data_IF_745085615782
#
_entry.id   IF_745085615782
#
_cell.length_a   1.000
_cell.length_b   1.000
_cell.length_c   1.000
_cell.angle_alpha   90.00
_cell.angle_beta   90.00
_cell.angle_gamma   90.00
#
_symmetry.space_group_name_H-M   'P 1'
#
loop_
_entity.id
_entity.type
_entity.pdbx_description
1 polymer ?
#
# COMPACT_ATOMS: atom_id res chain seq x y z
N UNK A 1 19.74 -8.25 6.97
CA UNK A 1 19.02 -9.25 8.67
C UNK A 1 17.11 -8.63 8.23
N UNK A 2 16.00 -9.30 8.42
CA UNK A 2 14.75 -8.84 8.75
C UNK A 2 14.63 -7.46 8.73
N UNK A 3 13.59 -6.61 8.17
CA UNK A 3 13.24 -5.24 8.07
C UNK A 3 12.51 -5.54 9.56
N UNK A 4 12.25 -6.13 10.19
CA UNK A 4 11.30 -6.34 11.16
C UNK A 4 11.62 -6.23 12.62
N UNK A 5 12.95 -6.25 12.62
CA UNK A 5 13.61 -6.22 13.45
C UNK A 5 14.24 -5.03 14.10
N UNK A 6 14.08 -4.19 13.01
CA UNK A 6 14.01 -2.55 13.70
C UNK A 6 13.09 -2.06 14.53
N UNK A 7 13.19 -0.84 15.24
CA UNK A 7 12.95 0.05 16.19
C UNK A 7 12.14 0.88 14.92
N UNK A 8 10.87 1.00 15.15
CA UNK A 8 9.71 2.23 14.46
C UNK A 8 10.55 3.01 13.63
N UNK A 9 11.60 4.22 13.53
CA UNK A 9 12.69 5.14 12.85
C UNK A 9 12.79 4.42 11.76
N UNK A 10 13.26 3.55 12.38
CA UNK A 10 14.32 2.77 11.79
C UNK A 10 13.55 1.75 10.13
N UNK A 11 12.71 1.19 10.80
CA UNK A 11 11.71 0.43 9.96
C UNK A 11 10.92 1.76 8.67
N UNK A 12 10.81 2.39 9.33
CA UNK A 12 10.09 3.52 8.71
C UNK A 12 10.90 4.01 7.55
N UNK A 13 12.56 4.25 7.70
CA UNK A 13 13.20 4.58 6.88
C UNK A 13 13.84 3.25 5.73
N UNK A 14 14.12 2.18 6.37
CA UNK A 14 14.21 0.97 5.00
C UNK A 14 13.03 0.61 4.61
N UNK A 15 11.89 1.20 5.14
CA UNK A 15 10.46 0.87 3.48
C UNK A 15 10.49 2.22 2.64
N UNK A 16 10.83 3.28 3.37
CA UNK A 16 10.69 4.40 2.33
C UNK A 16 12.26 3.95 1.55
N UNK A 17 13.68 3.59 1.95
CA UNK A 17 14.55 3.43 1.20
C UNK A 17 13.90 1.87 -0.38
N UNK A 18 13.34 1.20 0.74
CA UNK A 18 12.97 0.14 -0.58
C UNK A 18 11.93 0.50 -1.18
N UNK A 19 10.94 1.65 -0.94
CA UNK A 19 9.89 2.14 -2.00
C UNK A 19 11.07 3.17 -2.86
N UNK A 20 11.93 3.70 -2.39
CA UNK A 20 12.95 4.61 -3.67
C UNK A 20 13.79 3.88 -4.36
N UNK A 21 14.06 2.56 -3.97
CA UNK A 21 14.49 1.66 -4.89
C UNK A 21 13.28 0.85 -5.82
N UNK A 22 12.55 0.69 -5.75
CA UNK A 22 11.26 -0.41 -6.29
C UNK A 22 10.86 1.08 -7.41
N UNK A 23 10.56 2.71 -7.05
CA UNK A 23 10.59 3.62 -7.43
C UNK A 23 11.47 3.40 -9.37
N UNK A 24 12.71 3.87 -8.72
CA UNK A 24 13.74 3.57 -9.65
C UNK A 24 13.58 1.92 -10.75
N UNK A 25 14.14 0.58 -10.30
CA UNK A 25 13.34 -0.53 -10.61
C UNK A 25 12.10 0.04 -11.87
N UNK A 26 11.12 0.19 -11.61
CA UNK A 26 10.14 0.67 -12.13
C UNK A 26 10.26 1.21 -13.35
N UNK A 27 10.75 2.07 -13.37
CA UNK A 27 11.47 3.64 -14.13
C UNK A 27 11.99 3.07 -15.22
N UNK A 28 12.59 1.93 -14.67
CA UNK A 28 13.80 0.96 -15.86
C UNK A 28 12.80 0.18 -16.47
N UNK A 29 11.74 -0.41 -16.12
CA UNK A 29 11.08 -1.41 -16.95
C UNK A 29 11.51 -2.52 -16.15
N UNK A 30 11.89 -2.78 -14.93
CA UNK A 30 11.67 -4.16 -13.70
C UNK A 30 10.69 -3.84 -12.89
N UNK A 31 9.62 -4.42 -12.57
CA UNK A 31 8.88 -4.70 -11.78
C UNK A 31 8.54 -5.53 -11.07
N UNK A 32 8.60 -5.05 -9.91
CA UNK A 32 8.88 -5.97 -9.29
C UNK A 32 7.61 -6.98 -8.59
N UNK A 33 6.55 -6.68 -8.28
CA UNK A 33 4.88 -7.27 -7.94
C UNK A 33 4.73 -8.28 -7.08
N UNK A 34 6.10 -8.35 -6.38
CA UNK A 34 5.96 -8.77 -4.68
C UNK A 34 6.37 -8.35 -3.63
N UNK A 35 6.02 -6.95 -3.45
CA UNK A 35 6.35 -6.40 -2.39
C UNK A 35 5.23 -6.92 -1.08
N UNK A 36 6.41 -7.53 -0.46
CA UNK A 36 5.74 -7.96 0.91
C UNK A 36 6.74 -7.31 1.94
N UNK A 37 6.09 -7.94 3.35
CA UNK A 37 6.79 -7.50 4.61
C UNK A 37 8.33 -8.44 4.89
N UNK A 38 7.83 -9.82 3.98
CA UNK A 38 9.04 -10.97 4.16
C UNK A 38 10.37 -9.79 3.47
N UNK A 39 10.15 -9.44 2.38
CA UNK A 39 11.04 -9.35 0.91
C UNK A 39 11.78 -7.75 1.48
N UNK A 40 11.29 -6.56 2.79
CA UNK A 40 12.27 -6.34 3.46
C UNK A 40 13.25 -6.47 4.36
N UNK A 41 14.30 -5.69 3.88
CA UNK A 41 15.58 -6.55 4.67
C UNK A 41 16.22 -5.42 5.15
N UNK A 42 17.58 -5.50 5.99
CA UNK A 42 18.12 -4.59 5.88
C UNK A 42 19.76 -5.22 6.13
N UNK A 43 20.76 -3.93 5.86
CA UNK A 43 21.78 -4.05 6.17
C UNK A 43 22.62 -2.57 6.99
N UNK A 44 23.75 -3.52 7.90
CA UNK A 44 24.47 -1.97 8.59
C UNK A 44 24.92 -1.56 7.29
N UNK A 45 24.95 -0.07 7.40
CA UNK A 45 25.51 1.46 6.54
C UNK A 45 27.03 1.42 7.29
N UNK A 46 27.71 2.28 6.48
CA UNK A 46 29.13 2.55 6.62
C UNK A 46 29.48 3.07 8.30
N UNK A 47 28.26 3.76 8.99
CA UNK A 47 28.55 4.26 9.94
C UNK A 47 27.53 3.60 11.15
N UNK A 48 27.06 1.95 10.74
CA UNK A 48 26.53 1.54 11.38
C UNK A 48 24.90 1.21 11.04
N UNK A 49 24.25 2.67 10.38
CA UNK A 49 22.97 2.67 10.65
C UNK A 49 21.88 1.82 9.72
N UNK A 50 20.57 1.48 9.88
CA UNK A 50 20.44 0.41 8.91
C UNK A 50 20.01 0.77 7.84
N UNK A 51 20.39 0.08 6.37
CA UNK A 51 19.96 1.03 5.29
C UNK A 51 19.36 -0.44 4.69
N UNK A 52 17.70 0.00 4.24
CA UNK A 52 16.86 -0.42 3.73
C UNK A 52 17.57 -1.41 2.21
N UNK A 53 16.64 -2.61 2.24
CA UNK A 53 16.66 -3.32 1.29
C UNK A 53 15.87 -4.24 0.44
N UNK A 54 15.72 -3.62 -0.76
CA UNK A 54 14.22 -4.85 -1.10
C UNK A 54 15.03 -5.49 -2.33
N UNK A 55 14.88 -7.14 -1.57
CA UNK A 55 14.75 -8.32 -2.12
C UNK A 55 14.00 -9.14 -2.78
N UNK A 56 13.93 -10.07 -3.03
CA UNK A 56 13.33 -11.13 -4.33
C UNK A 56 13.05 -10.89 -5.31
N UNK A 57 14.00 -10.42 -6.41
CA UNK A 57 13.41 -10.01 -7.21
C UNK A 57 13.60 -11.09 -8.60
N UNK A 58 13.39 -12.49 -7.81
CA UNK A 58 13.72 -13.68 -8.86
C UNK A 58 12.09 -13.54 -10.02
N UNK A 59 10.87 -12.93 -9.58
CA UNK A 59 10.12 -13.24 -9.84
C UNK A 59 9.42 -11.64 -10.90
N UNK A 60 10.67 -10.48 -10.32
CA UNK A 60 10.41 -9.83 -11.53
C UNK A 60 10.51 -9.89 -12.68
N UNK A 61 9.32 -9.01 -13.21
CA UNK A 61 9.18 -9.03 -14.68
C UNK A 61 9.60 -7.89 -15.43
N UNK A 62 10.05 -7.66 -16.67
CA UNK A 62 10.42 -6.60 -17.53
C UNK A 62 9.12 -6.06 -18.27
N UNK A 63 8.87 -4.64 -18.30
CA UNK A 63 7.57 -4.03 -18.96
C UNK A 63 7.29 -4.84 -20.36
N UNK A 64 8.08 -5.46 -21.38
CA UNK A 64 7.70 -6.06 -22.23
C UNK A 64 7.23 -7.29 -22.36
N UNK A 65 7.06 -8.39 -21.23
CA UNK A 65 6.50 -9.63 -20.69
C UNK A 65 4.95 -9.25 -20.82
N UNK A 66 4.08 -9.71 -21.70
CA UNK A 66 2.92 -9.87 -21.82
C UNK A 66 1.91 -10.20 -20.65
N UNK A 67 2.88 -10.92 -19.78
CA UNK A 67 1.96 -11.78 -18.69
C UNK A 67 1.07 -10.53 -17.87
N UNK A 68 0.18 -11.03 -17.91
CA UNK A 68 -1.31 -10.31 -16.66
C UNK A 68 -0.98 -10.97 -15.46
N UNK A 69 -0.50 -11.65 -14.88
CA UNK A 69 -0.30 -12.51 -14.13
C UNK A 69 -1.08 -11.83 -12.45
N UNK A 70 -2.09 -12.08 -11.80
CA UNK A 70 -2.08 -11.76 -10.66
C UNK A 70 -0.42 -11.81 -9.87
N UNK A 71 0.17 -11.20 -9.31
CA UNK A 71 1.63 -11.33 -8.68
C UNK A 71 1.48 -10.70 -7.33
N UNK A 72 1.73 -11.05 -6.27
CA UNK A 72 1.99 -10.52 -5.18
C UNK A 72 1.74 -11.39 -3.89
N UNK A 73 2.05 -11.33 -2.68
CA UNK A 73 1.81 -12.13 -1.59
C UNK A 73 0.44 -11.46 -0.94
N UNK A 74 -0.53 -12.39 -1.17
CA UNK A 74 -1.83 -11.67 -1.02
C UNK A 74 -2.35 -11.35 0.42
N UNK A 75 -1.89 -10.85 1.31
CA UNK A 75 -2.03 -9.84 2.08
C UNK A 75 -1.81 -7.87 2.27
N UNK A 76 -0.58 -8.25 0.84
CA UNK A 76 -0.14 -6.88 0.24
C UNK A 76 -0.71 -6.90 -0.77
N UNK A 77 -1.36 -7.38 -1.66
CA UNK A 77 -1.96 -7.03 -2.93
C UNK A 77 -2.84 -5.78 -2.96
N UNK A 78 -2.83 -5.20 -3.87
CA UNK A 78 -3.30 -3.69 -4.48
C UNK A 78 -5.22 -4.47 -3.98
N UNK A 79 -5.74 -3.05 -3.78
CA UNK A 79 -7.69 -3.11 -3.49
C UNK A 79 -8.07 -3.80 -4.92
N UNK A 80 -7.42 -3.33 -6.03
CA UNK A 80 -8.09 -3.33 -7.36
C UNK A 80 -8.07 -5.11 -7.52
N UNK A 81 -7.01 -5.37 -7.29
CA UNK A 81 -6.99 -7.19 -7.89
C UNK A 81 -8.03 -7.49 -6.60
N UNK A 82 -8.22 -7.32 -5.19
CA UNK A 82 -9.08 -8.18 -4.41
C UNK A 82 -10.54 -7.74 -4.41
N UNK A 83 -10.66 -6.70 -5.23
CA UNK A 83 -12.22 -6.44 -5.70
C UNK A 83 -12.54 -6.59 -6.96
N UNK A 84 -11.92 -7.17 -7.35
CA UNK A 84 -12.19 -7.91 -8.68
C UNK A 84 -11.66 -8.71 -9.00
N UNK A 85 -11.60 -10.16 -8.30
CA UNK A 85 -11.09 -11.85 -8.52
C UNK A 85 -11.49 -12.25 -9.99
N UNK A 86 -11.86 -12.02 -10.33
CA UNK A 86 -12.36 -12.11 -11.55
C UNK A 86 -11.70 -11.29 -12.65
N UNK A 87 -11.48 -10.44 -12.84
CA UNK A 87 -10.89 -9.75 -14.08
C UNK A 87 -9.19 -9.96 -14.31
N UNK A 88 -9.13 -9.56 -15.51
CA UNK A 88 -7.73 -9.17 -15.74
C UNK A 88 -7.34 -7.60 -15.32
N UNK A 89 -6.74 -7.33 -14.41
CA UNK A 89 -6.56 -5.90 -13.99
C UNK A 89 -4.39 -5.84 -14.63
N UNK A 90 -4.32 -4.77 -15.41
CA UNK A 90 -3.09 -4.46 -15.45
C UNK A 90 -2.40 -4.28 -14.26
N UNK A 91 -1.02 -4.48 -14.23
CA UNK A 91 -0.34 -4.01 -12.67
C UNK A 91 0.06 -2.95 -13.17
N UNK A 92 -0.33 -2.06 -12.23
CA UNK A 92 0.65 -0.58 -12.60
C UNK A 92 1.29 -0.18 -11.25
N UNK A 93 2.02 0.94 -11.32
CA UNK A 93 2.81 1.04 -9.91
C UNK A 93 2.19 1.36 -8.68
N UNK A 94 1.07 1.97 -8.95
CA UNK A 94 0.09 2.25 -7.91
C UNK A 94 -0.07 0.72 -7.03
N UNK A 95 -0.22 -0.23 -7.95
CA UNK A 95 -0.68 -1.18 -6.84
C UNK A 95 0.66 -1.95 -5.84
N UNK A 96 1.87 -1.68 -6.19
CA UNK A 96 3.01 -2.01 -5.67
C UNK A 96 3.55 -0.91 -4.52
N UNK A 97 2.98 0.02 -4.65
CA UNK A 97 2.94 1.32 -3.97
C UNK A 97 2.13 1.40 -2.64
N UNK A 98 0.85 0.60 -2.91
CA UNK A 98 -0.31 0.39 -2.22
C UNK A 98 -0.02 -1.10 -0.97
N UNK A 99 0.66 -1.61 -1.84
CA UNK A 99 1.40 -2.86 -0.94
C UNK A 99 2.27 -2.25 -0.22
N UNK A 100 3.10 -1.58 -0.38
CA UNK A 100 4.27 -1.03 0.63
C UNK A 100 3.22 -0.30 1.83
N UNK A 101 2.22 0.62 1.27
CA UNK A 101 1.29 0.71 2.79
C UNK A 101 1.01 -0.22 3.75
N UNK A 102 0.54 -1.39 2.80
CA UNK A 102 -0.24 -2.55 3.75
C UNK A 102 1.01 -3.07 4.25
N UNK A 103 1.99 -2.79 4.04
CA UNK A 103 3.51 -3.48 4.97
C UNK A 103 3.40 -2.80 6.15
N UNK A 104 3.52 -0.93 5.94
CA UNK A 104 3.24 -0.29 6.92
C UNK A 104 1.96 -0.70 8.48
N UNK A 105 0.83 -1.28 7.59
CA UNK A 105 -0.33 -1.04 8.52
C UNK A 105 -0.09 -2.67 9.22
N UNK A 106 1.13 -3.78 8.51
CA UNK A 106 0.94 -4.81 9.25
C UNK A 106 2.16 -4.59 10.64
N UNK A 107 3.05 -3.75 10.56
CA UNK A 107 3.99 -3.52 11.26
C UNK A 107 3.81 -2.62 12.03
N UNK A 108 2.68 -1.49 12.35
CA UNK A 108 2.41 -1.07 13.07
C UNK A 108 1.35 -1.29 14.32
N UNK A 109 0.55 -2.55 14.04
CA UNK A 109 -0.11 -3.08 14.87
C UNK A 109 0.78 -4.83 15.44
N UNK A 110 0.13 -4.75 17.09
CA UNK A 110 0.54 -5.73 17.36
C UNK A 110 0.77 -7.10 16.69
N UNK A 111 1.13 -8.06 16.62
CA UNK A 111 0.70 -9.40 16.81
C UNK A 111 -0.40 -10.18 17.04
N UNK A 112 -1.41 -11.01 15.97
CA UNK A 112 -2.67 -11.13 16.62
C UNK A 112 -3.79 -10.11 16.41
N UNK A 113 -3.18 -8.92 16.31
CA UNK A 113 -4.34 -7.99 15.77
C UNK A 113 -5.14 -8.23 14.27
N UNK A 114 -4.40 -8.88 13.52
CA UNK A 114 -5.23 -9.43 11.98
C UNK A 114 -5.43 -10.85 12.39
N UNK A 115 -6.49 -11.18 11.41
CA UNK A 115 -6.35 -12.96 11.22
C UNK A 115 -5.24 -13.19 11.17
N UNK A 116 -4.89 -14.74 10.86
CA UNK A 116 -3.86 -15.30 10.14
C UNK A 116 -4.40 -15.04 8.53
N UNK A 117 -3.17 -14.96 8.25
CA UNK A 117 -3.69 -14.49 6.31
C UNK A 117 -3.78 -15.25 5.38
N UNK A 118 -3.38 -16.83 5.94
CA UNK A 118 -3.82 -17.89 5.00
C UNK A 118 -5.06 -18.40 5.00
N UNK A 119 -6.09 -17.55 5.90
CA UNK A 119 -7.71 -17.26 5.97
C UNK A 119 -7.61 -16.22 5.10
N UNK A 120 -9.19 -16.82 3.81
CA UNK A 120 -9.71 -15.46 2.84
C UNK A 120 -10.60 -14.64 3.72
N UNK A 121 -10.49 -14.44 5.34
CA UNK A 121 -11.34 -13.49 5.75
C UNK A 121 -10.20 -12.21 6.54
N UNK A 122 -9.00 -12.02 6.37
CA UNK A 122 -8.27 -11.42 6.44
C UNK A 122 -8.60 -10.04 5.43
N UNK A 123 -8.51 -10.59 4.09
CA UNK A 123 -9.25 -9.48 3.06
C UNK A 123 -10.32 -8.67 3.65
N UNK A 124 -11.39 -9.21 4.21
CA UNK A 124 -12.50 -8.56 4.76
C UNK A 124 -12.25 -7.55 5.45
N UNK A 125 -10.80 -7.68 6.38
CA UNK A 125 -10.04 -7.02 7.40
C UNK A 125 -10.13 -5.65 6.50
N UNK A 126 -8.86 -6.17 5.91
CA UNK A 126 -8.78 -4.63 5.36
C UNK A 126 -9.34 -4.04 4.48
N UNK A 127 -10.44 -4.97 4.14
CA UNK A 127 -11.46 -3.67 3.21
C UNK A 127 -12.22 -2.85 4.27
N UNK A 128 -12.67 -3.35 5.42
CA UNK A 128 -13.47 -2.88 6.28
C UNK A 128 -12.18 -1.90 6.78
N UNK A 129 -10.72 -2.01 7.04
CA UNK A 129 -9.70 -1.23 7.31
C UNK A 129 -10.14 -0.02 6.68
N UNK A 130 -10.06 -0.29 5.14
CA UNK A 130 -9.99 0.98 4.30
C UNK A 130 -11.07 1.49 3.86
N UNK A 131 -12.48 1.18 4.08
CA UNK A 131 -13.46 1.81 4.38
C UNK A 131 -14.21 2.40 5.72
N UNK A 132 -13.02 2.22 6.92
CA UNK A 132 -13.33 2.59 7.99
C UNK A 132 -12.59 3.94 8.34
N UNK A 133 -13.03 4.79 9.33
CA UNK A 133 -12.24 6.25 9.61
C UNK A 133 -10.82 4.90 11.17
N UNK A 134 -9.97 4.92 10.56
CA UNK A 134 -8.73 4.05 11.14
C UNK A 134 -8.80 4.33 12.89
N UNK A 135 -9.19 5.52 13.33
CA UNK A 135 -9.60 5.23 14.99
C UNK A 135 -10.71 4.55 15.45
N UNK A 136 -11.59 3.85 14.69
CA UNK A 136 -12.31 2.56 15.42
C UNK A 136 -11.91 1.58 14.68
N UNK A 137 -11.31 1.29 14.10
CA UNK A 137 -11.18 -0.13 13.49
C UNK A 137 -10.96 -1.18 14.85
N UNK A 138 -12.05 -1.90 15.13
CA UNK A 138 -12.29 -3.14 15.97
C UNK A 138 -12.43 -4.22 15.21
N UNK A 139 -11.11 -4.34 14.82
CA UNK A 139 -10.78 -5.56 13.99
C UNK A 139 -11.56 -7.26 14.82
N UNK A 140 -12.66 -7.67 14.69
CA UNK A 140 -13.68 -8.85 14.81
C UNK A 140 -12.28 -10.26 14.75
N UNK A 141 -11.66 -10.28 15.90
CA UNK A 141 -11.23 -11.59 16.40
C UNK A 141 -12.53 -12.45 16.59
N UNK A 142 -12.75 -12.99 15.76
CA UNK A 142 -14.48 -13.27 15.96
C UNK A 142 -14.05 -14.93 17.21
N UNK A 143 -13.44 -15.05 18.03
CA UNK A 143 -13.56 -16.20 18.72
C UNK A 143 -13.11 -15.81 20.29
N UNK A 144 -12.79 -14.53 20.91
CA UNK A 144 -12.56 -14.37 22.98
C UNK A 144 -13.15 -13.38 23.20
N UNK A 145 -13.88 -13.16 23.40
CA UNK A 145 -14.44 -12.03 24.57
C UNK A 145 -14.61 -10.71 24.23
N UNK A 146 -14.89 -9.86 25.00
CA UNK A 146 -14.45 -8.08 24.86
C UNK A 146 -13.90 -7.67 23.89
N UNK A 147 -14.16 -6.72 22.80
CA UNK A 147 -13.89 -6.36 21.88
C UNK A 147 -12.24 -5.76 22.13
N UNK A 148 -11.19 -6.48 22.18
CA UNK A 148 -9.85 -5.94 22.87
C UNK A 148 -9.65 -5.12 21.23
N UNK A 149 -9.50 -3.99 21.58
CA UNK A 149 -9.07 -2.52 20.87
C UNK A 149 -7.85 -2.86 20.72
N UNK A 150 -7.04 -3.35 19.60
CA UNK A 150 -5.63 -3.09 19.58
C UNK A 150 -4.93 -2.57 18.71
N UNK A 151 -4.74 -0.79 19.41
CA UNK A 151 -4.33 0.11 18.60
C UNK A 151 -2.11 -0.32 17.97
N UNK A 152 -2.25 0.83 17.14
CA UNK A 152 -0.79 1.10 17.36
C UNK A 152 0.30 1.04 18.42
N UNK A 153 1.16 0.44 18.03
CA UNK A 153 2.14 -0.20 19.62
C UNK A 153 2.66 1.44 19.39
N UNK A 154 2.61 1.14 21.18
CA UNK A 154 3.07 2.78 21.95
C UNK A 154 4.55 2.77 20.94
N UNK A 155 5.35 2.24 21.09
CA UNK A 155 6.64 2.82 20.53
C UNK A 155 6.67 3.12 18.55
N UNK A 156 5.08 2.71 17.93
CA UNK A 156 5.04 3.10 17.01
C UNK A 156 4.15 4.21 16.59
N UNK A 157 4.15 4.83 17.48
CA UNK A 157 2.57 6.18 17.47
C UNK A 157 3.34 7.00 16.45
N UNK A 158 4.64 7.60 15.86
CA UNK A 158 5.25 8.44 14.86
C UNK A 158 4.87 7.78 13.63
N UNK A 159 4.94 6.33 13.39
CA UNK A 159 4.80 5.35 12.39
C UNK A 159 3.16 5.63 11.99
N UNK A 160 2.69 5.28 12.75
CA UNK A 160 0.84 5.73 13.23
C UNK A 160 0.71 6.88 12.12
N UNK A 161 1.21 7.86 12.81
CA UNK A 161 0.73 9.33 12.11
C UNK A 161 1.07 8.95 10.11
N UNK A 162 2.44 8.91 9.92
CA UNK A 162 2.39 8.40 8.97
C UNK A 162 1.33 7.56 8.30
N UNK A 163 1.29 6.15 8.25
CA UNK A 163 0.13 5.61 7.93
C UNK A 163 -1.13 5.86 7.81
N UNK A 164 -1.47 6.99 9.28
CA UNK A 164 -2.92 7.61 9.16
C UNK A 164 -3.03 8.56 7.88
N UNK A 165 -1.98 9.09 7.54
CA UNK A 165 -2.06 10.29 6.46
C UNK A 165 -1.78 9.09 5.04
N UNK A 166 -0.91 8.46 4.77
CA UNK A 166 -1.30 7.40 3.82
C UNK A 166 -2.67 7.02 3.66
N UNK A 167 -2.97 6.10 4.85
CA UNK A 167 -4.82 6.01 4.56
C UNK A 167 -5.54 6.90 3.72
N UNK A 168 -5.52 8.36 4.33
CA UNK A 168 -6.49 9.29 3.64
C UNK A 168 -5.75 9.46 2.28
N UNK A 169 -4.47 9.36 1.43
CA UNK A 169 -4.13 9.39 0.26
C UNK A 169 -4.81 8.78 -0.25
N UNK A 170 -4.35 7.40 -0.16
CA UNK A 170 -5.36 6.33 -0.52
C UNK A 170 -6.46 5.95 -1.11
N UNK A 171 -7.24 6.87 0.14
CA UNK A 171 -8.37 6.86 0.28
C UNK A 171 -8.92 7.40 -0.98
N UNK A 172 -8.75 9.11 -1.06
CA UNK A 172 -8.96 9.93 -1.68
C UNK A 172 -8.89 9.35 -3.17
N UNK A 173 -7.42 8.81 -3.13
CA UNK A 173 -6.86 8.30 -4.95
C UNK A 173 -8.28 6.94 -5.24
N UNK A 174 -8.82 5.91 -4.45
CA UNK A 174 -9.97 5.09 -4.41
C UNK A 174 -11.58 5.82 -4.85
N UNK A 175 -11.71 7.10 -4.13
CA UNK A 175 -12.78 7.70 -4.36
C UNK A 175 -12.94 8.52 -5.61
N UNK A 176 -11.68 8.86 -6.07
CA UNK A 176 -11.53 9.11 -7.66
C UNK A 176 -11.74 8.19 -8.47
N UNK A 177 -11.10 7.29 -8.42
CA UNK A 177 -11.36 6.22 -9.20
C UNK A 177 -13.06 5.60 -9.10
N UNK A 178 -13.27 5.58 -8.12
CA UNK A 178 -14.90 5.11 -8.36
C UNK A 178 -15.88 6.01 -9.28
N UNK A 179 -15.41 7.63 -8.68
CA UNK A 179 -16.10 8.50 -9.36
C UNK A 179 -16.01 8.67 -10.73
N UNK A 180 -14.74 8.64 -10.75
CA UNK A 180 -14.62 8.23 -12.24
C UNK A 180 -15.53 7.08 -13.03
N UNK A 181 -14.98 5.89 -12.29
CA UNK A 181 -16.09 4.71 -13.26
C UNK A 181 -17.29 4.86 -13.63
N UNK A 182 -18.33 5.91 -12.28
CA UNK A 182 -19.73 5.94 -12.05
C UNK A 182 -20.09 6.85 -13.23
N UNK A 183 -19.22 7.65 -13.72
CA UNK A 183 -20.00 9.01 -14.84
C UNK A 183 -19.30 8.37 -15.85
N UNK A 184 -18.18 7.06 -16.32
CA UNK A 184 -18.74 6.40 -17.59
C UNK A 184 -19.35 5.41 -17.44
N UNK A 185 -19.84 4.89 -16.48
CA UNK A 185 -20.86 4.17 -16.58
C UNK A 185 -21.99 4.96 -16.85
N UNK A 186 -22.25 5.81 -16.70
CA UNK A 186 -23.90 6.76 -16.85
C UNK A 186 -23.65 7.26 -18.26
N UNK A 187 -22.01 7.81 -18.42
CA UNK A 187 -22.36 7.71 -19.87
C UNK A 187 -22.24 6.91 -21.07
N UNK A 188 -22.02 5.56 -20.87
CA UNK A 188 -22.38 4.60 -21.48
C UNK A 188 -23.54 4.08 -21.64
N UNK A 189 -24.43 4.62 -20.42
CA UNK A 189 -25.53 3.85 -20.20
C UNK A 189 -26.90 4.86 -20.58
N UNK A 190 -26.57 6.18 -20.22
CA UNK A 190 -27.67 7.11 -20.14
C UNK A 190 -27.52 8.29 -20.95
N UNK A 191 -26.44 8.24 -22.06
CA UNK A 191 -26.08 9.17 -22.77
C UNK A 191 -25.93 10.57 -22.62
N UNK A 192 -25.67 10.74 -21.02
CA UNK A 192 -25.41 12.44 -20.49
C UNK A 192 -24.59 12.84 -20.95
N UNK A 193 -24.15 14.32 -21.93
CA UNK A 193 -23.04 14.61 -22.50
C UNK A 193 -22.22 14.95 -20.93
N UNK A 194 -21.09 14.37 -21.03
CA UNK A 194 -19.83 14.43 -20.30
C UNK A 194 -19.52 15.82 -20.03
N UNK A 195 -19.80 16.12 -19.16
CA UNK A 195 -19.06 17.85 -19.28
C UNK A 195 -17.35 17.30 -18.90
N UNK A 196 -16.72 16.73 -19.40
CA UNK A 196 -15.36 16.79 -19.10
C UNK A 196 -15.27 15.45 -18.73
N UNK A 197 -15.81 14.19 -19.57
CA UNK A 197 -15.14 13.08 -18.86
C UNK A 197 -13.93 12.97 -19.85
N UNK A 198 -12.68 13.46 -19.14
CA UNK A 198 -11.48 13.78 -19.51
C UNK A 198 -11.33 12.47 -19.69
N UNK A 199 -10.19 12.14 -21.02
CA UNK A 199 -10.00 10.51 -21.25
C UNK A 199 -9.75 9.65 -20.19
N UNK A 200 -10.99 8.76 -20.73
CA UNK A 200 -10.52 7.41 -19.88
C UNK A 200 -9.60 6.57 -19.11
N UNK A 201 -8.18 7.31 -20.31
CA UNK A 201 -7.14 6.51 -20.11
C UNK A 201 -5.84 6.99 -19.49
N UNK A 202 -6.37 8.44 -18.99
CA UNK A 202 -5.28 9.22 -18.00
C UNK A 202 -4.61 8.29 -17.04
N UNK A 203 -4.54 6.86 -17.02
CA UNK A 203 -4.08 6.14 -15.84
C UNK A 203 -3.22 7.07 -15.65
N UNK A 204 -2.45 7.45 -14.20
CA UNK A 204 -1.49 8.50 -13.89
C UNK A 204 -0.17 7.65 -14.24
N UNK A 205 0.33 8.12 -14.81
CA UNK A 205 2.13 7.86 -15.12
C UNK A 205 3.17 7.59 -13.67
N UNK A 206 4.00 6.13 -13.23
CA UNK A 206 4.49 6.01 -12.20
C UNK A 206 5.02 7.21 -11.15
N UNK A 207 5.86 8.18 -12.35
CA UNK A 207 6.12 9.74 -12.03
C UNK A 207 5.15 10.21 -11.27
N UNK A 208 3.95 10.48 -12.10
CA UNK A 208 2.49 11.43 -11.42
C UNK A 208 2.41 10.59 -9.64
N UNK A 209 2.08 9.36 -10.13
CA UNK A 209 1.85 8.52 -8.84
C UNK A 209 3.56 8.58 -7.60
N UNK A 210 4.56 8.55 -8.02
CA UNK A 210 5.53 8.96 -7.09
C UNK A 210 5.48 10.40 -6.45
N UNK A 211 5.11 11.22 -7.29
CA UNK A 211 5.75 12.28 -7.08
C UNK A 211 4.32 12.90 -5.75
N UNK A 212 3.24 12.85 -6.43
CA UNK A 212 2.25 12.84 -5.34
C UNK A 212 2.66 12.08 -3.85
N UNK A 213 2.77 10.65 -3.96
CA UNK A 213 3.24 9.97 -3.00
C UNK A 213 4.13 10.67 -1.94
N UNK A 214 5.20 11.06 -2.52
CA UNK A 214 6.41 12.12 -2.21
C UNK A 214 5.86 13.35 -1.58
N UNK A 215 5.02 13.68 -2.20
CA UNK A 215 4.36 15.19 -1.27
C UNK A 215 3.70 14.47 0.05
N UNK A 216 2.75 13.87 -0.36
CA UNK A 216 2.70 13.45 0.84
C UNK A 216 3.07 12.97 1.81
N UNK A 217 4.28 12.77 2.14
CA UNK A 217 4.98 12.06 2.84
C UNK A 217 5.87 13.18 3.59
N UNK A 218 5.99 14.17 2.49
CA UNK A 218 6.91 15.54 2.72
C UNK A 218 6.03 16.07 4.13
N UNK A 219 4.89 16.26 3.67
CA UNK A 219 3.74 17.00 4.46
C UNK A 219 3.68 16.08 5.74
N UNK A 220 3.50 15.13 6.21
CA UNK A 220 3.52 14.26 6.86
C UNK A 220 4.79 14.10 7.46
N UNK A 221 5.67 14.30 7.24
CA UNK A 221 6.95 14.14 8.20
C UNK A 221 7.40 15.22 8.94
N UNK A 222 7.04 16.52 7.92
CA UNK A 222 6.94 18.15 8.31
C UNK A 222 6.46 18.06 9.92
N UNK A 223 5.12 18.07 9.74
CA UNK A 223 4.13 18.16 10.73
C UNK A 223 5.07 17.08 12.18
N UNK A 224 5.37 16.12 11.56
CA UNK A 224 6.22 15.07 12.84
C UNK A 224 7.58 16.00 13.05
N UNK A 225 8.15 16.26 12.44
CA UNK A 225 9.46 17.65 12.84
C UNK A 225 9.43 18.35 13.50
N UNK A 226 7.96 19.15 13.84
CA UNK A 226 7.44 20.56 14.36
C UNK A 226 7.12 19.85 15.72
N UNK A 227 6.67 18.62 16.23
CA UNK A 227 6.12 18.46 17.10
C UNK A 227 7.07 18.40 18.18
#
# INVERSE_FOLDING_TARGET
MPATDLIAPDFLRAVLQSVQCHYRAWTAGIHHKDVALGNLMYSAGMNGEPLGILVDWDIARRKDTTQINRSGTIPFVALDFLRSPDKHIEHLYRHDLEAMFWVLVRACYPKGTFRNWASHNCYVEMLAFSDSDTSKVTISTGKWGPLRRHGIKDDWKGVGVVMGDLNVYWYDRRLKARSMERAAYRARHWGEHAASAGDVDDEESPQQVWQSFCEQLQSTLAILYER
#
